data_IF_684480615641
#
_entry.id   IF_684480615641
#
_cell.length_a   1.000
_cell.length_b   1.000
_cell.length_c   1.000
_cell.angle_alpha   90.00
_cell.angle_beta   90.00
_cell.angle_gamma   90.00
#
_symmetry.space_group_name_H-M   'P 1'
#
loop_
_entity.id
_entity.type
_entity.pdbx_description
1 polymer ?
#
# COMPACT_ATOMS: atom_id res chain seq x y z
N UNK A 1 74.13 -60.01 4.38
CA UNK A 1 73.02 -60.00 5.33
C UNK A 1 73.20 -58.74 5.52
N UNK A 2 72.01 -57.99 4.83
CA UNK A 2 72.06 -56.60 4.71
C UNK A 2 70.50 -56.37 4.98
N UNK A 3 70.37 -55.60 6.42
CA UNK A 3 69.01 -54.91 6.97
C UNK A 3 68.51 -53.98 6.48
N UNK A 4 67.51 -53.51 5.54
CA UNK A 4 66.85 -52.44 4.98
C UNK A 4 65.87 -51.83 6.24
N UNK A 5 66.48 -50.66 6.67
CA UNK A 5 65.37 -50.02 7.85
C UNK A 5 64.52 -49.27 6.62
N UNK A 6 63.22 -49.86 6.69
CA UNK A 6 61.96 -48.56 6.38
C UNK A 6 61.77 -47.83 7.24
N UNK A 7 62.26 -46.71 7.08
CA UNK A 7 61.65 -45.47 7.95
C UNK A 7 59.82 -45.01 7.53
N UNK A 8 58.62 -44.89 8.16
CA UNK A 8 57.64 -44.73 8.19
C UNK A 8 57.46 -43.05 8.65
N UNK A 9 57.17 -42.53 7.30
CA UNK A 9 56.60 -41.18 7.73
C UNK A 9 55.66 -41.00 8.10
N UNK A 10 55.13 -40.82 9.02
CA UNK A 10 53.59 -40.55 9.36
C UNK A 10 53.26 -39.07 8.82
N UNK A 11 52.27 -38.77 8.36
CA UNK A 11 52.09 -37.70 7.78
C UNK A 11 50.37 -37.35 8.85
N UNK A 12 50.62 -36.51 9.63
CA UNK A 12 49.70 -36.00 11.06
C UNK A 12 48.48 -34.72 9.64
N UNK A 13 47.55 -35.21 9.12
CA UNK A 13 46.81 -33.95 8.91
C UNK A 13 45.89 -33.31 10.12
N UNK A 14 46.48 -32.05 10.20
CA UNK A 14 45.75 -31.28 11.16
C UNK A 14 44.37 -30.92 10.65
N UNK A 15 43.36 -31.66 10.90
CA UNK A 15 41.88 -31.32 10.66
C UNK A 15 41.77 -29.83 11.43
N UNK A 16 41.58 -28.62 10.76
CA UNK A 16 41.54 -27.31 11.74
C UNK A 16 39.47 -27.65 11.86
N UNK A 17 39.41 -27.54 12.68
CA UNK A 17 37.95 -27.81 12.40
C UNK A 17 36.92 -26.50 12.16
N UNK A 18 36.22 -26.50 10.84
CA UNK A 18 35.07 -25.65 10.45
C UNK A 18 34.41 -25.42 11.56
N UNK A 19 34.52 -24.60 12.18
CA UNK A 19 33.29 -23.75 12.83
C UNK A 19 31.97 -23.56 11.98
N UNK A 20 31.10 -24.60 11.99
CA UNK A 20 30.07 -24.16 11.23
C UNK A 20 29.19 -23.40 12.21
N UNK A 21 29.56 -22.17 11.73
CA UNK A 21 28.46 -20.69 12.52
C UNK A 21 26.87 -20.93 11.75
N UNK A 22 26.75 -21.37 13.17
CA UNK A 22 24.98 -22.11 12.61
C UNK A 22 24.00 -20.50 12.28
N UNK A 23 23.62 -20.46 10.63
CA UNK A 23 23.15 -19.79 10.18
C UNK A 23 21.89 -19.27 10.74
N UNK A 24 21.46 -17.64 11.17
CA UNK A 24 20.77 -17.00 11.61
C UNK A 24 19.77 -17.19 10.41
N UNK A 25 18.16 -17.70 10.91
CA UNK A 25 17.41 -17.62 9.90
C UNK A 25 16.45 -16.76 9.78
N UNK A 26 15.80 -16.02 8.99
CA UNK A 26 14.96 -15.09 9.70
C UNK A 26 13.57 -15.32 8.59
N UNK A 27 12.78 -15.23 9.10
CA UNK A 27 10.95 -15.47 8.24
C UNK A 27 10.71 -14.01 7.56
N UNK A 28 10.49 -13.60 6.88
CA UNK A 28 9.64 -12.57 6.06
C UNK A 28 8.26 -12.48 5.46
N UNK A 29 7.35 -11.94 5.95
CA UNK A 29 6.26 -12.65 5.55
C UNK A 29 5.78 -11.40 4.40
N UNK A 30 6.07 -11.61 3.01
CA UNK A 30 5.69 -10.58 1.98
C UNK A 30 4.53 -10.86 1.21
N UNK A 31 3.99 -9.73 0.51
CA UNK A 31 2.90 -9.79 -0.62
C UNK A 31 3.22 -9.13 -1.43
N UNK A 32 2.70 -9.23 -2.80
CA UNK A 32 2.99 -8.44 -4.22
C UNK A 32 1.35 -8.12 -4.72
N UNK A 33 1.91 -6.54 -5.21
CA UNK A 33 0.99 -6.26 -6.60
C UNK A 33 0.91 -6.36 -7.46
N UNK A 34 2.48 -6.54 -7.99
CA UNK A 34 3.17 -7.15 -8.93
C UNK A 34 4.47 -7.76 -9.57
N UNK A 35 5.38 -7.33 -9.81
CA UNK A 35 6.84 -7.93 -9.67
C UNK A 35 7.98 -8.02 -8.44
N UNK A 36 7.29 -6.83 -7.27
CA UNK A 36 8.26 -6.65 -6.04
C UNK A 36 8.84 -7.94 -5.64
N UNK A 37 7.75 -8.90 -5.51
CA UNK A 37 8.51 -10.05 -4.57
C UNK A 37 9.51 -11.05 -5.44
N UNK A 38 9.76 -10.25 -6.55
CA UNK A 38 11.37 -11.89 -7.68
C UNK A 38 12.17 -10.59 -7.32
N UNK A 39 11.97 -9.06 -7.64
CA UNK A 39 13.13 -8.23 -6.99
C UNK A 39 13.44 -8.47 -5.81
N UNK A 40 12.63 -8.10 -4.42
CA UNK A 40 12.72 -8.37 -3.15
C UNK A 40 13.83 -9.91 -3.10
N UNK A 41 13.15 -10.66 -3.42
CA UNK A 41 14.01 -12.07 -3.94
C UNK A 41 15.50 -11.62 -3.98
N UNK A 42 15.56 -11.07 -4.77
CA UNK A 42 17.07 -10.85 -5.74
C UNK A 42 17.82 -9.67 -5.21
N UNK A 43 17.40 -9.11 -4.54
CA UNK A 43 18.14 -8.16 -3.57
C UNK A 43 18.66 -8.72 -2.32
N UNK A 44 17.59 -9.88 -1.58
CA UNK A 44 17.74 -10.71 -0.41
C UNK A 44 19.11 -11.74 -0.41
N UNK A 45 19.34 -11.96 -2.21
CA UNK A 45 20.36 -13.56 -2.43
C UNK A 45 21.25 -12.44 -2.48
N UNK A 46 21.72 -11.23 -2.98
CA UNK A 46 23.25 -10.38 -2.77
C UNK A 46 23.27 -10.25 -1.49
N UNK A 47 21.85 -10.17 -0.36
CA UNK A 47 22.78 -9.59 0.77
C UNK A 47 22.93 -10.88 1.65
N UNK A 48 22.34 -11.91 1.44
CA UNK A 48 22.87 -13.60 1.89
C UNK A 48 24.42 -13.33 1.71
N UNK A 49 25.01 -13.53 0.09
CA UNK A 49 26.48 -13.52 -0.16
C UNK A 49 26.79 -12.49 0.44
N UNK A 50 26.92 -11.07 0.71
CA UNK A 50 27.48 -10.61 1.58
C UNK A 50 27.48 -10.59 3.30
N UNK A 51 26.69 -11.47 3.63
CA UNK A 51 25.79 -12.12 4.86
C UNK A 51 25.63 -13.19 5.49
N UNK A 52 26.98 -14.03 5.13
CA UNK A 52 27.05 -15.82 4.73
C UNK A 52 26.46 -16.45 5.97
N UNK A 53 26.38 -15.65 7.15
CA UNK A 53 25.75 -16.02 8.53
C UNK A 53 24.12 -15.98 8.50
N UNK A 54 23.44 -15.48 8.09
CA UNK A 54 21.82 -14.60 7.90
C UNK A 54 21.42 -15.54 6.36
N UNK A 55 20.47 -16.05 6.91
CA UNK A 55 19.39 -16.27 5.95
C UNK A 55 17.66 -15.77 6.09
N UNK A 56 17.49 -15.54 5.05
CA UNK A 56 15.73 -14.64 4.61
C UNK A 56 15.00 -15.44 3.54
N UNK A 57 13.90 -16.17 4.22
CA UNK A 57 12.91 -17.19 4.16
C UNK A 57 12.08 -15.81 3.73
N UNK A 58 12.12 -15.90 2.05
CA UNK A 58 10.97 -14.85 1.97
C UNK A 58 9.11 -15.76 1.72
N UNK A 59 8.84 -16.11 2.93
CA UNK A 59 7.15 -16.37 2.07
C UNK A 59 6.49 -15.38 1.81
N UNK A 60 6.05 -15.70 0.75
CA UNK A 60 5.23 -14.92 -0.05
C UNK A 60 3.92 -15.30 -0.09
N UNK A 61 3.15 -14.35 0.12
CA UNK A 61 1.33 -14.49 0.64
C UNK A 61 0.30 -13.89 -0.24
N UNK A 62 -0.74 -14.29 0.10
CA UNK A 62 -1.83 -12.89 -0.47
C UNK A 62 -2.18 -11.59 0.12
N UNK A 63 -2.21 -11.09 -0.65
CA UNK A 63 -2.45 -9.76 0.53
C UNK A 63 -3.62 -9.94 1.43
N UNK A 64 -4.83 -10.77 1.05
CA UNK A 64 -5.60 -11.02 1.88
C UNK A 64 -5.11 -11.79 3.89
N UNK A 65 -3.61 -12.56 3.42
CA UNK A 65 -3.44 -13.66 4.05
C UNK A 65 -2.95 -12.50 5.45
N UNK A 66 -2.17 -11.49 4.74
CA UNK A 66 -1.14 -10.07 5.55
C UNK A 66 -2.61 -9.29 6.29
N UNK A 67 -3.43 -9.11 5.75
CA UNK A 67 -5.04 -8.70 6.33
C UNK A 67 -5.68 -9.21 7.52
N UNK A 68 -5.89 -10.48 7.52
CA UNK A 68 -6.78 -11.53 7.95
C UNK A 68 -5.73 -12.65 9.12
N UNK A 69 -4.52 -13.00 8.52
CA UNK A 69 -4.00 -14.05 9.53
C UNK A 69 -2.44 -13.09 10.38
N UNK A 70 -1.98 -12.16 9.57
CA UNK A 70 -0.91 -11.65 10.42
C UNK A 70 -1.27 -11.09 12.02
N UNK A 71 -2.36 -10.06 11.70
CA UNK A 71 -2.86 -9.65 13.53
C UNK A 71 -3.24 -10.61 14.45
N UNK A 72 -3.57 -11.77 14.02
CA UNK A 72 -3.83 -12.71 15.21
C UNK A 72 -2.47 -13.42 15.64
N UNK A 73 -1.32 -13.66 14.94
CA UNK A 73 -0.30 -14.12 14.60
C UNK A 73 0.95 -13.30 15.89
N UNK A 74 0.59 -11.90 15.01
CA UNK A 74 1.25 -11.29 15.92
C UNK A 74 0.60 -10.94 17.18
N UNK A 75 -0.80 -11.14 17.87
CA UNK A 75 -1.26 -11.06 18.97
C UNK A 75 -0.52 -12.22 19.63
N UNK A 76 -0.97 -13.68 19.14
CA UNK A 76 0.41 -14.86 19.65
C UNK A 76 1.45 -15.17 19.89
N UNK A 77 2.40 -14.30 19.29
CA UNK A 77 3.62 -13.87 19.39
C UNK A 77 3.64 -14.41 18.49
N UNK A 78 3.17 -15.49 17.37
CA UNK A 78 4.36 -16.25 16.81
C UNK A 78 4.27 -15.41 14.91
N UNK A 79 4.27 -14.59 15.48
CA UNK A 79 4.54 -13.18 14.11
C UNK A 79 6.20 -14.18 13.36
N UNK A 80 6.05 -13.31 11.90
CA UNK A 80 7.60 -13.45 11.59
C UNK A 80 8.44 -12.72 12.14
N UNK A 81 9.71 -12.69 11.82
CA UNK A 81 10.74 -11.41 12.25
C UNK A 81 10.16 -10.12 10.95
N UNK A 82 9.84 -10.17 10.03
CA UNK A 82 10.00 -9.19 9.20
C UNK A 82 8.22 -9.34 8.82
N UNK A 83 7.69 -8.44 8.29
CA UNK A 83 6.30 -8.46 7.55
C UNK A 83 6.26 -7.46 6.63
N UNK A 84 5.80 -7.17 5.78
CA UNK A 84 5.10 -6.18 4.54
C UNK A 84 3.92 -5.82 5.06
N UNK A 85 3.42 -4.21 5.57
CA UNK A 85 2.10 -4.41 5.79
C UNK A 85 1.57 -3.11 5.31
N UNK A 86 0.61 -2.69 5.21
CA UNK A 86 -0.56 -1.87 5.09
C UNK A 86 -1.11 -1.00 6.23
N UNK A 87 -1.46 -1.71 7.18
CA UNK A 87 -2.07 -1.14 8.59
C UNK A 87 -0.99 -0.58 9.12
N UNK A 88 -0.53 0.31 8.84
CA UNK A 88 0.85 0.92 9.31
C UNK A 88 0.79 1.59 10.61
N UNK A 89 0.02 1.96 11.52
CA UNK A 89 -0.07 2.84 12.73
C UNK A 89 -1.20 1.44 13.61
N UNK A 90 -1.84 1.00 12.88
CA UNK A 90 -2.95 -0.08 13.76
C UNK A 90 -1.96 -1.61 14.14
N UNK A 91 -1.33 -2.04 13.50
CA UNK A 91 -0.02 -3.16 14.11
C UNK A 91 1.39 -2.39 15.09
N UNK A 92 1.79 -1.05 14.93
CA UNK A 92 2.50 -0.83 15.39
C UNK A 92 2.92 -1.20 16.54
N UNK A 93 2.43 -1.33 17.68
CA UNK A 93 2.48 -1.65 18.85
C UNK A 93 3.14 -3.15 18.77
N UNK A 94 3.47 -4.24 17.67
CA UNK A 94 4.02 -5.17 17.18
C UNK A 94 5.27 -4.78 17.17
N UNK A 95 5.51 -4.00 16.73
CA UNK A 95 6.92 -3.08 15.95
C UNK A 95 7.99 -2.95 17.11
N UNK A 96 9.05 -3.57 16.59
CA UNK A 96 10.43 -3.30 17.25
C UNK A 96 11.05 -2.61 16.61
N UNK A 97 11.59 -1.32 17.28
CA UNK A 97 12.42 -0.10 17.82
C UNK A 97 13.75 -0.64 17.09
N UNK A 98 14.02 -0.39 15.85
CA UNK A 98 15.55 -0.97 15.45
C UNK A 98 16.50 0.03 15.49
N UNK A 99 16.48 1.45 15.86
CA UNK A 99 16.90 3.13 16.02
C UNK A 99 18.28 2.34 16.79
N UNK A 100 18.40 1.65 18.14
CA UNK A 100 19.65 1.64 18.56
C UNK A 100 20.32 0.79 17.91
N UNK A 101 20.08 -0.21 16.84
CA UNK A 101 20.70 -1.14 16.55
C UNK A 101 21.28 -1.07 15.03
N UNK A 102 20.64 0.34 14.69
CA UNK A 102 21.20 0.94 13.34
C UNK A 102 22.29 1.66 13.59
N UNK A 103 23.35 1.64 13.13
CA UNK A 103 24.90 2.01 12.60
C UNK A 103 24.64 3.36 12.04
N UNK A 104 23.56 3.96 11.61
CA UNK A 104 23.03 5.33 10.84
C UNK A 104 21.77 5.31 11.22
N UNK A 105 21.17 5.93 12.42
CA UNK A 105 20.09 6.31 12.47
C UNK A 105 19.65 7.68 11.70
N UNK A 106 20.80 8.41 11.79
CA UNK A 106 20.61 9.59 11.39
C UNK A 106 20.26 9.99 9.65
N UNK A 107 20.91 8.91 9.43
CA UNK A 107 20.48 8.53 7.70
C UNK A 107 18.63 8.05 7.41
N UNK A 108 18.52 7.71 8.38
CA UNK A 108 16.64 7.30 8.14
C UNK A 108 16.16 8.85 8.58
N UNK A 109 16.45 9.13 9.63
CA UNK A 109 15.37 11.19 9.99
C UNK A 109 15.84 11.92 9.12
N UNK A 110 17.26 11.81 7.93
CA UNK A 110 17.09 12.45 7.08
C UNK A 110 16.29 12.48 5.71
N UNK A 111 16.08 11.02 5.52
CA UNK A 111 15.68 10.77 4.12
C UNK A 111 14.04 9.61 4.13
N UNK A 112 13.55 9.35 5.59
CA UNK A 112 12.03 8.87 5.88
C UNK A 112 11.31 9.45 6.88
N UNK A 113 12.35 10.66 7.33
CA UNK A 113 11.19 11.22 8.27
C UNK A 113 9.91 11.48 8.31
N UNK A 114 9.01 12.08 7.29
CA UNK A 114 8.03 12.21 7.30
C UNK A 114 6.98 10.85 7.47
N UNK A 115 7.63 9.67 6.76
CA UNK A 115 6.63 8.36 7.06
C UNK A 115 6.85 7.68 8.16
N UNK A 116 8.15 7.82 8.25
CA UNK A 116 8.51 7.12 10.17
C UNK A 116 7.48 7.75 10.66
N UNK A 117 6.57 8.59 10.89
CA UNK A 117 5.71 9.16 11.71
C UNK A 117 4.33 7.68 11.53
N UNK A 118 4.31 7.04 10.44
CA UNK A 118 2.96 6.36 9.82
C UNK A 118 3.07 5.13 10.75
N UNK A 119 4.23 4.62 10.88
CA UNK A 119 4.47 3.35 11.78
C UNK A 119 5.23 3.34 13.03
N UNK A 120 4.96 4.42 13.75
CA UNK A 120 5.50 4.82 15.15
C UNK A 120 4.16 4.41 15.82
N UNK A 121 4.77 3.47 17.06
CA UNK A 121 3.66 3.03 18.31
C UNK A 121 3.09 4.68 18.61
N UNK A 122 1.49 4.74 19.35
CA UNK A 122 1.44 6.16 20.07
C UNK A 122 2.50 6.67 20.43
N UNK A 123 2.52 7.50 21.14
CA UNK A 123 3.92 8.48 22.18
C UNK A 123 5.16 8.21 22.01
N UNK A 124 5.22 7.37 20.69
CA UNK A 124 6.90 7.28 20.52
C UNK A 124 6.89 8.07 19.31
N UNK A 125 8.11 9.41 19.60
CA UNK A 125 8.19 10.50 18.78
C UNK A 125 9.95 9.80 17.97
N UNK A 126 10.43 9.12 18.11
CA UNK A 126 12.16 9.13 18.10
C UNK A 126 12.61 7.94 17.14
N UNK A 127 11.53 6.66 17.33
CA UNK A 127 12.27 5.41 17.49
C UNK A 127 12.01 5.14 15.53
N UNK A 128 12.41 3.86 14.93
CA UNK A 128 12.23 3.74 13.70
C UNK A 128 11.70 2.17 13.91
N UNK A 129 10.95 2.17 13.09
CA UNK A 129 9.31 0.89 13.57
C UNK A 129 9.33 0.08 11.91
N UNK A 130 10.13 0.69 11.18
CA UNK A 130 9.70 0.28 9.84
C UNK A 130 10.14 0.81 8.25
N UNK A 131 10.59 0.44 6.98
CA UNK A 131 10.73 0.85 6.19
C UNK A 131 9.87 1.01 4.96
N UNK A 132 9.60 2.24 4.64
CA UNK A 132 8.49 2.10 3.58
C UNK A 132 8.91 1.65 1.96
N UNK A 133 8.86 0.48 1.36
CA UNK A 133 9.05 0.03 0.92
C UNK A 133 8.01 0.20 -0.76
N UNK A 134 6.87 1.23 -0.23
CA UNK A 134 6.22 1.60 -1.23
C UNK A 134 5.38 3.07 -0.81
N UNK A 135 5.67 4.01 -1.38
CA UNK A 135 4.73 5.10 -1.39
C UNK A 135 3.50 5.00 -2.58
N UNK A 136 2.21 5.16 -1.74
CA UNK A 136 0.85 4.98 -2.65
C UNK A 136 0.15 5.98 -2.66
N UNK A 137 -0.29 6.63 -3.94
CA UNK A 137 -1.60 7.36 -3.79
C UNK A 137 -2.86 6.67 -4.35
N UNK A 138 -4.05 7.29 -3.76
CA UNK A 138 -5.44 6.70 -5.05
C UNK A 138 -5.25 7.57 -6.04
N UNK A 139 -5.56 7.32 -6.93
CA UNK A 139 -5.95 7.97 -8.47
C UNK A 139 -6.35 6.80 -9.33
N UNK A 140 -7.12 7.59 -10.22
CA UNK A 140 -8.09 6.89 -11.15
C UNK A 140 -7.22 6.63 -12.97
N UNK A 141 -7.03 5.69 -13.03
CA UNK A 141 -7.14 5.14 -14.41
C UNK A 141 -7.82 5.25 -15.21
N UNK A 142 -7.36 5.59 -16.66
CA UNK A 142 -8.28 5.32 -17.73
C UNK A 142 -7.98 4.51 -18.83
N UNK A 143 -9.00 3.95 -19.39
CA UNK A 143 -9.12 3.02 -20.65
C UNK A 143 -8.88 4.46 -21.29
N UNK A 144 -7.62 4.67 -22.34
CA UNK A 144 -8.19 5.62 -23.19
C UNK A 144 -8.53 5.73 -24.67
N UNK A 145 -7.69 4.16 -24.94
CA UNK A 145 -8.97 3.70 -26.02
C UNK A 145 -10.58 3.64 -26.14
N UNK A 146 -10.39 3.23 -24.61
CA UNK A 146 -12.32 3.82 -24.98
C UNK A 146 -12.67 4.82 -25.40
N UNK A 147 -12.35 5.70 -24.63
CA UNK A 147 -12.62 7.63 -24.69
C UNK A 147 -12.20 7.76 -25.93
N UNK A 148 -11.63 7.26 -26.25
CA UNK A 148 -10.79 7.40 -27.94
C UNK A 148 -12.00 7.05 -29.09
N UNK A 149 -12.55 5.82 -28.99
CA UNK A 149 -13.28 5.14 -29.75
C UNK A 149 -14.77 5.31 -29.45
N UNK A 150 -14.87 5.98 -28.11
CA UNK A 150 -16.37 7.39 -28.09
C UNK A 150 -16.29 8.25 -28.47
N UNK A 151 -14.88 8.70 -29.05
CA UNK A 151 -15.21 10.33 -29.48
C UNK A 151 -15.27 11.35 -28.21
N UNK A 152 -14.78 10.90 -26.95
CA UNK A 152 -15.13 12.04 -26.21
C UNK A 152 -13.59 11.85 -25.50
N UNK A 153 -13.88 14.01 -25.43
CA UNK A 153 -12.44 14.39 -24.68
C UNK A 153 -12.36 13.95 -23.15
N UNK A 154 -11.04 13.44 -22.90
CA UNK A 154 -10.65 13.37 -21.75
C UNK A 154 -10.91 14.71 -20.38
N UNK A 155 -11.55 14.62 -19.68
CA UNK A 155 -11.81 15.42 -19.13
C UNK A 155 -10.42 16.38 -18.35
N UNK A 156 -9.98 17.39 -18.14
CA UNK A 156 -9.40 18.55 -17.77
C UNK A 156 -9.00 18.29 -16.45
N UNK A 157 -7.53 18.40 -16.23
CA UNK A 157 -6.90 18.81 -14.51
C UNK A 157 -7.65 18.65 -13.56
N UNK A 158 -8.86 20.11 -13.59
CA UNK A 158 -9.53 20.57 -12.81
C UNK A 158 -10.74 19.72 -12.69
N UNK A 159 -10.78 19.04 -13.49
CA UNK A 159 -12.29 18.29 -13.60
C UNK A 159 -12.98 17.80 -12.14
N UNK A 160 -14.73 18.15 -11.99
CA UNK A 160 -14.48 17.69 -10.73
C UNK A 160 -15.03 16.50 -10.95
N UNK A 161 -15.79 15.68 -10.00
CA UNK A 161 -15.91 14.12 -9.99
C UNK A 161 -17.53 13.59 -11.11
N UNK A 162 -17.90 14.81 -11.01
CA UNK A 162 -19.36 15.52 -11.86
C UNK A 162 -19.13 14.94 -13.16
N UNK A 163 -18.20 16.04 -13.42
CA UNK A 163 -17.71 16.09 -15.23
C UNK A 163 -16.77 14.53 -15.80
N UNK A 164 -16.14 13.96 -14.69
CA UNK A 164 -15.69 12.15 -14.77
C UNK A 164 -16.80 11.06 -14.89
N UNK A 165 -17.46 11.08 -14.47
CA UNK A 165 -18.86 10.50 -14.14
C UNK A 165 -19.62 10.97 -15.50
N UNK A 166 -19.96 11.68 -15.79
CA UNK A 166 -20.28 12.33 -17.06
C UNK A 166 -19.63 11.76 -18.31
N UNK A 167 -18.51 11.89 -18.74
CA UNK A 167 -17.83 11.44 -19.54
C UNK A 167 -17.49 10.22 -19.72
N UNK A 168 -17.48 9.62 -17.97
CA UNK A 168 -17.50 7.80 -18.35
C UNK A 168 -18.37 7.41 -18.54
N UNK A 169 -20.11 7.78 -18.51
CA UNK A 169 -21.25 7.23 -18.66
C UNK A 169 -21.34 7.31 -20.02
N UNK A 170 -20.99 8.21 -21.07
CA UNK A 170 -20.99 8.74 -21.96
C UNK A 170 -19.97 7.79 -23.10
N UNK A 171 -18.56 7.53 -22.80
CA UNK A 171 -18.01 6.29 -23.20
C UNK A 171 -18.56 5.17 -22.93
N UNK A 172 -19.02 4.35 -22.15
CA UNK A 172 -19.78 3.32 -21.72
C UNK A 172 -20.52 3.25 -22.44
N UNK A 173 -21.70 4.31 -22.99
CA UNK A 173 -22.90 4.19 -23.41
C UNK A 173 -22.64 4.11 -25.30
N UNK A 174 -21.70 4.54 -25.80
CA UNK A 174 -21.17 4.59 -27.15
C UNK A 174 -20.46 3.35 -27.13
N UNK A 175 -19.67 2.60 -26.36
CA UNK A 175 -18.46 1.71 -26.39
C UNK A 175 -18.99 0.24 -26.11
N UNK A 176 -20.46 0.41 -25.24
CA UNK A 176 -20.65 -0.57 -24.67
C UNK A 176 -19.57 -1.57 -23.43
N UNK A 177 -18.89 -0.63 -22.88
CA UNK A 177 -18.45 -1.17 -21.65
C UNK A 177 -19.27 -1.00 -20.49
N UNK A 178 -19.01 -2.38 -19.77
CA UNK A 178 -19.84 -2.80 -18.56
C UNK A 178 -19.99 -1.23 -17.71
N UNK A 179 -18.44 -1.09 -17.05
CA UNK A 179 -18.31 -0.32 -16.01
C UNK A 179 -17.82 1.33 -16.37
N UNK A 180 -18.78 2.38 -16.61
CA UNK A 180 -18.45 3.69 -16.75
C UNK A 180 -17.08 3.91 -16.06
N UNK A 181 -17.64 3.85 -14.34
CA UNK A 181 -16.77 3.83 -13.37
C UNK A 181 -16.70 2.57 -12.64
N UNK A 182 -15.55 2.28 -12.24
CA UNK A 182 -15.36 0.89 -11.28
C UNK A 182 -14.59 1.95 -9.98
N UNK A 183 -14.89 1.34 -8.67
CA UNK A 183 -14.07 1.75 -7.06
C UNK A 183 -13.43 0.61 -6.67
N UNK A 184 -12.51 0.19 -6.05
CA UNK A 184 -12.12 -0.63 -5.38
C UNK A 184 -12.95 -0.61 -4.07
N UNK A 185 -13.36 -1.41 -3.57
CA UNK A 185 -14.09 -1.43 -2.35
C UNK A 185 -13.38 -1.58 -1.28
N UNK A 186 -13.31 -0.72 -0.87
CA UNK A 186 -12.44 0.07 0.27
C UNK A 186 -12.39 1.81 0.84
N UNK A 187 -12.65 1.63 1.80
CA UNK A 187 -12.55 2.90 3.05
C UNK A 187 -11.54 3.94 2.59
N UNK A 188 -10.18 3.65 2.49
CA UNK A 188 -9.56 3.94 2.01
C UNK A 188 -9.67 4.79 0.84
N UNK A 189 -9.96 4.19 -0.33
CA UNK A 189 -10.83 4.95 -1.96
C UNK A 189 -11.72 5.88 -1.55
N UNK A 190 -12.75 5.59 -0.89
CA UNK A 190 -14.27 7.03 -0.42
C UNK A 190 -13.15 7.54 0.31
N UNK A 191 -12.18 7.78 1.38
CA UNK A 191 -10.95 8.84 1.89
C UNK A 191 -10.91 10.16 1.24
N UNK A 192 -9.98 9.71 0.23
CA UNK A 192 -9.69 10.75 -0.68
C UNK A 192 -10.41 12.04 -1.09
N UNK A 193 -11.66 10.49 -2.23
CA UNK A 193 -12.54 11.78 -2.57
C UNK A 193 -13.08 12.48 -1.24
N UNK A 194 -13.71 12.31 -0.15
CA UNK A 194 -14.28 12.66 0.83
C UNK A 194 -13.48 13.20 1.09
N UNK A 195 -12.32 13.91 1.38
CA UNK A 195 -11.49 14.86 2.35
C UNK A 195 -11.56 15.81 0.56
N UNK A 196 -11.41 15.35 -0.46
CA UNK A 196 -11.68 16.55 -1.91
C UNK A 196 -13.08 16.96 -1.52
N UNK A 197 -14.44 16.97 -1.26
CA UNK A 197 -15.35 17.39 -0.79
C UNK A 197 -15.26 18.38 0.71
N UNK A 198 -14.11 18.19 1.74
CA UNK A 198 -13.64 18.56 2.90
C UNK A 198 -14.32 17.89 4.10
N UNK A 199 -14.27 16.47 3.84
CA UNK A 199 -14.19 16.03 4.87
C UNK A 199 -12.91 15.75 5.93
N UNK A 200 -12.81 15.55 6.99
CA UNK A 200 -11.51 16.02 7.99
C UNK A 200 -11.33 14.51 8.67
N UNK A 201 -12.42 13.85 8.64
CA UNK A 201 -12.49 12.59 9.82
C UNK A 201 -11.99 12.69 10.80
N UNK A 202 -11.12 14.07 11.43
CA UNK A 202 -11.03 13.81 12.55
C UNK A 202 -11.42 15.48 13.19
N UNK A 203 -11.76 15.88 14.64
CA UNK A 203 -12.05 17.11 15.24
C UNK A 203 -11.12 17.19 16.15
N UNK A 204 -10.10 17.68 15.91
CA UNK A 204 -8.80 17.71 17.13
C UNK A 204 -8.30 16.30 17.44
N UNK A 205 -8.30 15.52 18.15
CA UNK A 205 -8.27 14.47 18.73
C UNK A 205 -9.65 13.64 18.77
N UNK A 206 -10.67 13.78 18.36
CA UNK A 206 -11.52 13.02 18.37
C UNK A 206 -12.10 12.62 16.48
N UNK A 207 -12.58 11.63 16.16
CA UNK A 207 -12.73 11.34 15.22
C UNK A 207 -14.14 11.58 14.75
N UNK A 208 -14.33 11.95 13.76
CA UNK A 208 -15.39 13.14 13.21
C UNK A 208 -15.78 12.14 11.48
N UNK A 209 -15.98 10.81 11.52
CA UNK A 209 -16.44 10.69 10.60
C UNK A 209 -17.54 11.11 9.24
N UNK A 210 -18.47 11.30 10.38
CA UNK A 210 -19.98 11.54 9.17
C UNK A 210 -20.36 12.93 9.18
N UNK A 211 -19.64 14.18 8.68
CA UNK A 211 -19.08 15.50 8.24
C UNK A 211 -19.82 15.74 7.26
N UNK A 212 -20.25 16.63 6.45
CA UNK A 212 -21.04 17.57 4.88
C UNK A 212 -20.08 17.15 4.14
N UNK A 213 -18.69 17.20 4.21
CA UNK A 213 -17.79 16.72 2.93
C UNK A 213 -18.03 15.22 2.37
N UNK A 214 -17.98 14.71 4.33
CA UNK A 214 -17.90 12.89 3.75
C UNK A 214 -19.17 12.73 3.16
N UNK A 215 -20.58 13.18 3.75
CA UNK A 215 -22.08 13.17 3.15
C UNK A 215 -22.42 13.16 1.85
N UNK A 216 -21.60 14.53 1.27
CA UNK A 216 -21.76 14.90 -0.08
C UNK A 216 -20.95 13.65 -1.09
N UNK A 217 -19.70 13.41 -0.63
CA UNK A 217 -18.62 12.54 -0.94
C UNK A 217 -20.11 11.29 -1.19
N UNK A 218 -20.22 10.32 -0.09
CA UNK A 218 -20.54 8.86 0.22
C UNK A 218 -22.33 9.12 -1.35
N UNK A 219 -22.69 10.16 -0.63
CA UNK A 219 -23.93 10.33 -1.45
C UNK A 219 -23.82 10.17 -2.91
N UNK A 220 -22.39 10.67 -3.39
CA UNK A 220 -22.54 10.73 -4.83
C UNK A 220 -21.86 9.31 -5.38
N UNK A 221 -21.38 8.42 -4.63
CA UNK A 221 -21.09 7.20 -4.83
C UNK A 221 -22.29 6.24 -4.19
N UNK A 222 -23.09 6.23 -3.64
CA UNK A 222 -24.52 5.84 -3.80
C UNK A 222 -25.45 6.28 -4.86
N UNK A 223 -25.39 7.39 -5.25
CA UNK A 223 -26.30 7.56 -6.50
C UNK A 223 -25.51 7.13 -7.59
N UNK A 224 -24.83 6.93 -7.73
CA UNK A 224 -23.81 6.68 -9.17
C UNK A 224 -23.65 4.77 -8.51
N UNK A 225 -24.20 4.07 -8.01
CA UNK A 225 -23.96 2.96 -7.74
C UNK A 225 -25.83 2.60 -8.39
N UNK A 226 -26.94 3.32 -7.65
CA UNK A 226 -28.16 3.55 -8.28
C UNK A 226 -28.92 3.46 -9.89
N UNK A 227 -27.49 4.96 -10.43
CA UNK A 227 -27.96 5.16 -11.54
C UNK A 227 -27.17 4.48 -13.37
N UNK A 228 -26.07 3.45 -12.28
CA UNK A 228 -25.70 2.55 -13.13
C UNK A 228 -24.59 3.48 -13.71
N UNK A 229 -24.17 4.28 -13.24
CA UNK A 229 -22.36 5.08 -13.54
C UNK A 229 -21.59 4.52 -12.92
N UNK A 230 -21.52 3.81 -11.76
CA UNK A 230 -20.83 2.39 -11.01
C UNK A 230 -22.00 1.47 -10.68
N UNK A 231 -21.87 0.32 -11.76
CA UNK A 231 -22.68 -0.48 -11.47
C UNK A 231 -21.82 -1.54 -10.18
N UNK A 232 -23.15 -2.28 -9.42
CA UNK A 232 -22.45 -2.82 -8.33
C UNK A 232 -21.91 -4.13 -8.16
N UNK A 233 -21.83 -4.82 -9.56
CA UNK A 233 -20.26 -6.09 -9.65
C UNK A 233 -19.08 -5.68 -8.62
N UNK A 234 -18.83 -5.14 -8.20
CA UNK A 234 -17.56 -4.83 -7.72
C UNK A 234 -18.42 -4.70 -6.10
N UNK A 235 -18.79 -3.80 -5.55
CA UNK A 235 -18.91 -3.01 -4.41
C UNK A 235 -20.18 -4.74 -3.94
N UNK A 236 -20.97 -5.15 -4.55
CA UNK A 236 -22.00 -6.19 -4.23
C UNK A 236 -21.56 -7.48 -4.23
N UNK A 237 -20.05 -7.88 -4.69
CA UNK A 237 -19.47 -9.14 -4.77
C UNK A 237 -19.29 -9.39 -3.49
N UNK A 238 -18.90 -8.72 -2.51
CA UNK A 238 -18.33 -9.33 -1.36
C UNK A 238 -19.22 -8.84 -0.14
N UNK A 239 -18.94 -9.24 1.09
CA UNK A 239 -19.96 -8.31 2.18
C UNK A 239 -18.54 -7.60 3.38
N UNK A 240 -19.49 -7.41 4.62
CA UNK A 240 -18.24 -7.09 5.40
C UNK A 240 -17.25 -6.01 5.28
N UNK A 241 -16.37 -6.20 5.79
CA UNK A 241 -15.34 -5.23 5.73
C UNK A 241 -14.43 -5.87 4.68
N UNK A 242 -14.21 -6.90 3.60
CA UNK A 242 -13.77 -7.43 3.09
C UNK A 242 -13.45 -6.46 1.67
N UNK A 243 -12.27 -6.61 1.58
CA UNK A 243 -11.56 -5.76 0.56
C UNK A 243 -12.36 -6.43 -1.50
N UNK A 244 -12.09 -5.36 -1.99
CA UNK A 244 -12.50 -5.97 -3.55
C UNK A 244 -11.78 -5.13 -4.56
N UNK A 245 -11.14 -5.50 -5.56
CA UNK A 245 -10.69 -4.70 -6.38
C UNK A 245 -11.29 -5.02 -7.42
N UNK A 246 -11.43 -4.01 -8.65
CA UNK A 246 -11.81 -3.92 -9.59
C UNK A 246 -10.57 -4.41 -10.87
N UNK A 247 -8.99 -4.65 -10.62
CA UNK A 247 -8.02 -4.53 -12.08
C UNK A 247 -8.32 -5.77 -12.40
N UNK A 248 -8.58 -6.47 -12.46
CA UNK A 248 -9.34 -7.67 -13.56
C UNK A 248 -10.40 -6.97 -14.44
N UNK A 249 -11.28 -6.52 -14.55
CA UNK A 249 -12.51 -5.85 -14.98
C UNK A 249 -11.58 -4.51 -15.52
N UNK A 250 -10.59 -3.88 -15.09
CA UNK A 250 -9.92 -3.23 -15.87
C UNK A 250 -8.95 -3.46 -16.95
N UNK A 251 -8.35 -4.56 -16.23
CA UNK A 251 -7.40 -5.49 -17.44
C UNK A 251 -7.67 -5.62 -18.63
N UNK A 252 -9.49 -6.04 -18.15
CA UNK A 252 -9.56 -6.98 -19.56
C UNK A 252 -10.62 -5.75 -20.55
N UNK A 253 -10.25 -4.80 -19.94
CA UNK A 253 -10.54 -3.48 -20.95
C UNK A 253 -12.28 -2.83 -20.67
N UNK A 254 -12.59 -3.37 -19.47
CA UNK A 254 -14.37 -3.50 -19.24
C UNK A 254 -14.85 -2.15 -18.54
N UNK A 255 -13.35 -1.61 -17.87
CA UNK A 255 -14.21 -0.40 -16.92
C UNK A 255 -13.33 1.22 -17.90
N UNK A 256 -14.62 2.05 -18.46
CA UNK A 256 -13.66 3.74 -18.72
C UNK A 256 -12.88 4.21 -17.69
N UNK A 257 -13.45 4.12 -16.31
CA UNK A 257 -12.64 4.87 -15.43
C UNK A 257 -12.49 4.09 -14.45
N UNK A 258 -11.56 3.85 -13.78
CA UNK A 258 -10.93 2.80 -12.67
C UNK A 258 -10.00 3.73 -11.33
N UNK A 259 -11.50 3.86 -10.65
CA UNK A 259 -10.78 4.39 -9.02
C UNK A 259 -9.99 3.66 -8.25
N UNK A 260 -8.30 3.09 -8.19
CA UNK A 260 -7.61 2.59 -7.69
C UNK A 260 -6.25 3.47 -6.87
N UNK A 261 -5.12 3.26 -7.60
CA UNK A 261 -3.98 3.63 -7.16
C UNK A 261 -2.68 2.88 -7.66
N UNK A 262 -1.70 3.64 -7.41
CA UNK A 262 -0.51 3.82 -7.78
C UNK A 262 -0.02 2.06 -7.53
N UNK A 263 -0.11 1.28 -6.85
CA UNK A 263 0.21 0.10 -6.84
C UNK A 263 -0.47 -0.67 -8.47
N UNK A 264 -1.66 -0.46 -9.09
CA UNK A 264 -1.50 -0.73 -10.19
C UNK A 264 -0.84 -0.59 -11.54
N UNK A 265 -0.10 0.00 -11.19
CA UNK A 265 0.84 0.41 -12.33
C UNK A 265 2.28 -0.34 -12.94
N UNK A 266 2.68 -1.11 -12.29
CA UNK A 266 3.29 -2.76 -12.09
C UNK A 266 2.36 -3.40 -12.53
N UNK A 267 1.44 -4.03 -12.19
CA UNK A 267 0.17 -5.13 -12.36
C UNK A 267 -0.65 -4.51 -13.75
N UNK A 268 -0.76 -3.41 -14.00
CA UNK A 268 -0.98 -2.90 -15.46
C UNK A 268 -0.17 -3.18 -16.77
N UNK A 269 1.20 -2.77 -16.05
CA UNK A 269 2.02 -2.64 -17.18
C UNK A 269 2.66 -4.74 -17.47
N UNK A 270 2.19 -5.32 -16.83
CA UNK A 270 2.32 -6.82 -16.69
C UNK A 270 0.98 -7.52 -17.43
N UNK A 271 -0.41 -7.35 -16.73
CA UNK A 271 -1.67 -7.56 -17.56
C UNK A 271 -2.10 -7.43 -18.51
N UNK A 272 -1.93 -5.62 -18.72
CA UNK A 272 -2.38 -4.75 -19.91
C UNK A 272 -1.44 -4.74 -21.16
N UNK A 273 -0.35 -4.80 -20.57
CA UNK A 273 0.97 -4.79 -21.72
C UNK A 273 0.35 -3.74 -22.52
N UNK A 274 0.38 -3.95 -23.75
CA UNK A 274 -0.03 -2.79 -24.90
C UNK A 274 -1.10 -3.48 -25.60
N UNK A 275 -2.43 -4.11 -24.64
CA UNK A 275 -3.51 -4.95 -25.26
C UNK A 275 -4.48 -3.60 -25.51
N UNK A 276 -4.54 -1.82 -25.01
CA UNK A 276 -5.43 -1.31 -25.23
C UNK A 276 -4.41 -0.48 -24.41
N UNK A 277 -4.48 1.33 -24.51
CA UNK A 277 -4.08 2.31 -24.09
C UNK A 277 -4.64 2.63 -22.73
N UNK A 278 -3.76 2.79 -21.59
CA UNK A 278 -4.01 3.13 -20.37
C UNK A 278 -2.87 4.13 -19.42
N UNK A 279 -3.65 4.73 -18.98
CA UNK A 279 -2.55 5.67 -17.55
C UNK A 279 -3.71 6.32 -16.67
N UNK A 280 -2.37 6.08 -15.72
CA UNK A 280 -3.27 7.17 -15.00
C UNK A 280 -3.53 8.42 -14.89
N UNK A 281 -4.58 9.34 -14.44
CA UNK A 281 -4.93 10.86 -14.42
C UNK A 281 -5.26 11.03 -12.95
N UNK A 282 -5.06 12.72 -13.25
CA UNK A 282 -4.98 13.55 -11.78
C UNK A 282 -6.13 12.86 -11.67
N UNK A 283 -6.30 13.33 -10.02
CA UNK A 283 -7.28 13.07 -9.16
C UNK A 283 -8.50 14.29 -9.37
N UNK A 284 -10.00 13.65 -9.46
CA UNK A 284 -10.92 14.65 -9.71
C UNK A 284 -11.36 15.61 -8.45
N UNK A 285 -11.30 16.74 -8.60
CA UNK A 285 -11.80 17.88 -7.40
C UNK A 285 -12.70 18.03 -7.36
N UNK A 286 -12.98 17.90 -5.92
CA UNK A 286 -14.13 18.32 -5.10
C UNK A 286 -14.06 19.72 -4.71
N UNK A 287 -15.10 20.33 -3.60
CA UNK A 287 -14.92 21.91 -3.51
C UNK A 287 -13.92 22.21 -2.49
N UNK A 288 -13.18 21.07 -1.82
CA UNK A 288 -12.03 21.86 -0.84
C UNK A 288 -10.53 21.30 -1.72
N UNK A 289 -10.52 20.54 -2.85
CA UNK A 289 -9.13 19.90 -2.88
C UNK A 289 -9.07 19.01 -4.15
N UNK A 290 -8.10 18.94 -5.01
CA UNK A 290 -8.30 18.19 -6.15
C UNK A 290 -6.67 16.67 -5.68
N UNK A 291 -7.25 16.12 -4.68
CA UNK A 291 -6.43 15.18 -3.90
C UNK A 291 -6.75 13.81 -3.76
N UNK A 292 -5.69 12.75 -3.88
CA UNK A 292 -5.90 11.26 -3.69
C UNK A 292 -5.83 11.31 -1.91
N UNK A 293 -5.75 9.78 -1.76
CA UNK A 293 -5.47 9.37 0.02
C UNK A 293 -4.00 8.71 -0.41
N UNK A 294 -2.69 9.45 0.43
CA UNK A 294 -1.44 8.70 0.35
C UNK A 294 -1.57 7.14 1.00
N UNK A 295 -0.92 6.42 1.11
CA UNK A 295 -0.64 5.35 2.00
C UNK A 295 0.60 4.81 1.19
N UNK A 296 0.37 3.15 1.32
CA UNK A 296 2.01 2.68 0.99
C UNK A 296 1.89 1.50 1.76
N UNK A 297 2.90 0.59 1.75
CA UNK A 297 3.65 -0.81 2.44
C UNK A 297 5.01 -0.55 2.49
N UNK A 298 5.11 -0.83 4.20
CA UNK A 298 6.02 -1.18 5.04
C UNK A 298 6.64 -2.22 5.53
N UNK A 299 7.91 -2.37 4.98
CA UNK A 299 8.80 -3.80 5.70
C UNK A 299 8.69 -3.38 7.70
N UNK A 300 8.24 -3.85 7.99
CA UNK A 300 8.23 -4.12 9.89
C UNK A 300 8.95 -5.09 10.24
N UNK A 301 10.05 -4.57 11.19
CA UNK A 301 10.55 -5.38 12.04
C UNK A 301 9.72 -5.98 13.49
N UNK A 302 9.33 -7.20 13.84
CA UNK A 302 8.61 -7.37 14.36
C UNK A 302 9.00 -7.81 16.12
N UNK A 303 8.69 -7.28 16.88
CA UNK A 303 9.50 -7.04 18.36
C UNK A 303 9.19 -8.84 19.08
N UNK A 304 8.87 -9.73 18.68
CA UNK A 304 9.18 -11.35 19.28
C UNK A 304 10.21 -11.65 18.37
N UNK A 305 11.03 -10.98 17.58
CA UNK A 305 11.80 -12.04 16.79
C UNK A 305 13.25 -12.52 17.97
N UNK A 306 13.71 -12.91 17.41
CA UNK A 306 15.53 -13.72 18.38
C UNK A 306 16.36 -12.97 17.84
N UNK A 307 16.20 -12.33 16.77
CA UNK A 307 17.38 -12.01 15.88
C UNK A 307 17.37 -10.27 15.99
N UNK A 308 17.09 -9.58 16.79
CA UNK A 308 17.20 -7.96 16.44
C UNK A 308 18.38 -7.89 15.73
N UNK A 309 19.58 -7.67 15.69
CA UNK A 309 20.84 -7.47 15.03
C UNK A 309 20.55 -7.72 13.80
N UNK A 310 20.27 -9.11 13.33
CA UNK A 310 20.00 -9.63 11.89
C UNK A 310 19.04 -9.04 11.15
N UNK A 311 18.17 -8.57 11.79
CA UNK A 311 16.83 -8.04 11.25
C UNK A 311 17.46 -6.46 11.25
N UNK A 312 17.95 -6.19 11.59
CA UNK A 312 18.22 -4.94 11.62
C UNK A 312 19.17 -4.55 10.39
N UNK A 313 20.09 -5.28 10.47
CA UNK A 313 21.26 -5.65 8.92
C UNK A 313 20.79 -5.93 7.85
N UNK A 314 19.22 -6.82 7.71
CA UNK A 314 18.64 -6.55 6.27
C UNK A 314 17.88 -5.60 6.34
N UNK A 315 17.49 -4.44 7.29
CA UNK A 315 17.03 -3.35 7.21
C UNK A 315 17.44 -2.16 6.68
N UNK A 316 18.77 -2.08 7.20
CA UNK A 316 19.69 -0.98 6.52
C UNK A 316 20.65 -1.33 5.48
N UNK A 317 20.31 -2.64 4.89
CA UNK A 317 20.53 -3.10 3.53
C UNK A 317 19.67 -2.34 2.76
N UNK A 318 18.73 -2.57 2.85
CA UNK A 318 17.04 -2.51 1.95
C UNK A 318 16.91 -0.81 2.10
N UNK A 319 17.19 -0.18 2.99
CA UNK A 319 17.07 1.31 3.03
C UNK A 319 18.12 1.84 2.25
N UNK A 320 19.66 1.07 2.34
CA UNK A 320 20.58 2.09 1.82
C UNK A 320 20.05 2.72 0.02
N UNK A 321 20.44 3.43 -0.25
CA UNK A 321 19.99 4.61 -1.25
C UNK A 321 20.54 4.01 -2.77
N UNK A 322 21.31 2.89 -2.69
CA UNK A 322 21.69 1.93 -3.85
C UNK A 322 20.83 1.11 -4.36
N UNK A 323 20.01 0.42 -3.04
CA UNK A 323 19.71 -1.11 -3.28
C UNK A 323 17.78 -0.10 -3.27
N UNK A 324 18.09 0.72 -2.14
CA UNK A 324 16.11 1.15 -2.61
C UNK A 324 15.67 1.91 -3.62
N UNK A 325 17.28 2.54 -4.30
CA UNK A 325 16.67 3.03 -6.05
C UNK A 325 16.70 2.21 -7.02
N UNK A 326 17.18 1.25 -6.86
CA UNK A 326 17.09 -0.02 -7.54
C UNK A 326 16.17 -0.73 -7.34
N UNK A 327 15.58 -0.90 -5.81
CA UNK A 327 14.18 -1.47 -5.81
C UNK A 327 12.48 -0.74 -6.58
N UNK A 328 13.29 0.59 -6.57
CA UNK A 328 12.07 1.25 -6.78
C UNK A 328 11.78 1.30 -8.38
N UNK A 329 13.19 1.13 -8.63
CA UNK A 329 13.10 1.59 -10.47
C UNK A 329 12.19 0.34 -11.34
N UNK A 330 13.08 -0.79 -10.43
CA UNK A 330 12.11 -1.69 -11.01
C UNK A 330 11.11 -2.41 -10.83
N UNK A 331 10.20 -1.71 -9.75
CA UNK A 331 9.17 -2.42 -9.05
C UNK A 331 8.15 -1.10 -9.96
N UNK A 332 8.61 0.07 -10.68
CA UNK A 332 7.71 1.24 -10.42
C UNK A 332 6.98 1.76 -9.38
N UNK A 333 7.65 1.74 -7.85
CA UNK A 333 6.71 2.04 -7.06
C UNK A 333 7.22 3.50 -6.72
N UNK A 334 6.55 4.34 -6.29
CA UNK A 334 7.02 5.74 -5.89
C UNK A 334 7.92 5.71 -4.71
N UNK A 335 8.85 6.26 -4.28
CA UNK A 335 9.91 6.08 -3.14
C UNK A 335 9.24 6.89 -2.18
N UNK A 336 9.30 6.78 -0.86
CA UNK A 336 9.49 7.24 -0.12
C UNK A 336 10.53 8.45 0.73
N UNK A 337 11.71 7.78 0.24
CA UNK A 337 12.95 8.43 0.58
C UNK A 337 13.40 9.98 -0.34
N UNK A 338 13.30 10.83 0.72
CA UNK A 338 13.60 11.96 0.61
C UNK A 338 13.77 12.78 -0.84
N UNK A 339 15.57 12.42 -0.60
CA UNK A 339 16.40 12.59 -1.38
C UNK A 339 16.43 11.56 -2.77
N UNK A 340 15.46 10.43 -2.55
CA UNK A 340 15.75 10.12 -3.87
C UNK A 340 14.13 10.48 -4.90
N UNK A 341 12.94 11.01 -3.75
CA UNK A 341 11.93 11.99 -4.57
C UNK A 341 12.43 12.72 -5.10
N UNK A 342 13.34 13.77 -4.74
CA UNK A 342 14.27 14.90 -4.78
C UNK A 342 14.89 15.11 -6.26
N UNK A 343 15.82 13.76 -6.70
CA UNK A 343 16.60 13.17 -7.71
C UNK A 343 15.43 12.72 -8.55
N UNK A 344 14.56 12.40 -8.27
CA UNK A 344 13.52 11.27 -9.90
C UNK A 344 14.36 9.95 -9.17
N UNK A 345 13.51 8.89 -9.38
CA UNK A 345 13.86 7.42 -9.57
C UNK A 345 13.86 7.49 -10.90
N UNK A 346 15.23 6.77 -11.34
CA UNK A 346 15.48 5.97 -13.09
C UNK A 346 14.62 4.72 -13.42
N UNK A 347 13.65 5.39 -13.70
CA UNK A 347 12.32 4.36 -14.25
C UNK A 347 12.59 4.23 -15.75
N UNK A 348 13.02 2.78 -15.88
CA UNK A 348 13.47 2.23 -17.56
C UNK A 348 12.25 1.25 -18.01
N UNK A 349 11.23 1.85 -18.54
CA UNK A 349 9.97 1.21 -19.05
C UNK A 349 10.20 1.82 -20.52
N UNK A 350 9.46 1.27 -21.48
CA UNK A 350 9.07 1.44 -22.78
C UNK A 350 7.56 0.93 -22.82
N UNK A 351 6.78 1.14 -21.91
CA UNK A 351 5.41 1.11 -21.95
C UNK A 351 4.94 2.91 -21.38
N UNK A 352 4.31 3.18 -22.50
CA UNK A 352 3.53 4.95 -22.63
C UNK A 352 2.62 4.99 -21.62
N UNK A 353 1.90 3.73 -20.81
CA UNK A 353 0.56 3.82 -20.10
C UNK A 353 1.64 3.87 -18.22
N UNK A 354 2.65 3.50 -18.21
CA UNK A 354 3.16 3.42 -17.26
C UNK A 354 4.23 4.64 -16.92
N UNK A 355 5.24 5.27 -18.10
CA UNK A 355 5.78 6.14 -17.99
C UNK A 355 4.37 7.27 -17.65
N UNK A 356 3.71 7.64 -18.13
CA UNK A 356 2.53 8.79 -17.94
C UNK A 356 1.85 8.43 -16.97
N UNK A 357 1.80 7.35 -16.41
CA UNK A 357 1.08 7.27 -15.10
C UNK A 357 2.48 7.67 -13.92
N UNK A 358 3.39 7.28 -14.16
CA UNK A 358 4.65 7.41 -13.21
C UNK A 358 4.87 8.86 -12.73
N UNK A 359 4.64 9.68 -14.25
CA UNK A 359 4.75 11.31 -14.13
C UNK A 359 3.58 11.69 -13.25
N UNK A 360 2.37 11.43 -13.84
CA UNK A 360 1.13 11.87 -13.24
C UNK A 360 0.70 11.94 -11.63
N UNK A 361 1.61 10.41 -11.17
CA UNK A 361 2.18 10.12 -9.70
C UNK A 361 2.51 10.94 -8.55
N UNK A 362 3.95 11.24 -9.53
CA UNK A 362 4.91 12.13 -8.35
C UNK A 362 4.58 13.34 -8.53
N UNK A 363 4.00 14.03 -9.84
CA UNK A 363 2.98 15.07 -9.88
C UNK A 363 1.76 15.29 -8.71
N UNK A 364 0.99 14.16 -8.38
CA UNK A 364 0.09 14.49 -7.47
C UNK A 364 0.60 14.48 -6.46
N UNK A 365 1.65 13.50 -5.86
CA UNK A 365 2.11 13.30 -4.34
C UNK A 365 2.26 14.44 -3.56
N UNK A 366 2.85 15.75 -4.75
CA UNK A 366 3.13 16.92 -4.26
C UNK A 366 1.99 17.95 -4.07
N UNK A 367 0.61 17.41 -4.29
CA UNK A 367 -0.56 17.93 -4.20
C UNK A 367 -1.31 17.23 -3.14
N UNK A 368 -1.12 15.97 -2.35
CA UNK A 368 -1.35 15.33 -1.24
C UNK A 368 -1.79 16.27 -0.04
N UNK A 369 -3.40 16.81 0.24
CA UNK A 369 -3.84 17.34 0.94
C UNK A 369 -3.32 16.87 2.79
N UNK A 370 -2.94 17.97 3.67
CA UNK A 370 -2.23 17.50 4.73
C UNK A 370 -3.11 16.83 5.67
N UNK A 371 -4.26 17.28 5.48
CA UNK A 371 -5.48 15.94 6.20
C UNK A 371 -5.51 14.76 5.78
N UNK A 372 -5.42 14.28 4.82
CA UNK A 372 -4.98 12.96 3.72
C UNK A 372 -3.76 12.76 4.10
N UNK A 373 -2.68 13.05 4.24
CA UNK A 373 -1.53 12.36 5.03
C UNK A 373 -1.67 11.98 6.19
N UNK A 374 -1.96 13.57 7.25
CA UNK A 374 -2.10 12.83 8.69
C UNK A 374 -3.30 12.14 8.94
N UNK A 375 -4.45 11.84 8.24
CA UNK A 375 -5.67 10.45 8.54
C UNK A 375 -4.42 9.35 7.77
N UNK A 376 -3.75 9.12 7.17
CA UNK A 376 -3.23 7.72 6.89
C UNK A 376 -2.13 7.89 7.96
N UNK A 377 -1.30 8.11 8.58
CA UNK A 377 -0.73 7.86 9.84
C UNK A 377 -1.26 7.67 10.93
N UNK A 378 -3.25 7.97 11.00
CA UNK A 378 -3.65 7.49 12.26
C UNK A 378 -3.89 6.24 12.65
N UNK A 379 -3.49 5.79 13.68
CA UNK A 379 -3.36 4.35 14.05
C UNK A 379 -4.60 4.07 13.95
N UNK A 380 -5.77 4.72 14.21
CA UNK A 380 -7.59 4.25 14.04
C UNK A 380 -8.15 4.25 12.68
N UNK A 381 -7.16 4.79 11.72
CA UNK A 381 -8.04 4.87 10.73
C UNK A 381 -8.87 3.79 10.15
N UNK A 382 -8.05 2.45 10.21
CA UNK A 382 -9.16 1.36 10.16
C UNK A 382 -10.77 0.70 10.84
N UNK A 383 -10.92 1.72 11.97
CA UNK A 383 -12.10 1.60 12.58
C UNK A 383 -12.88 2.56 11.23
N UNK A 384 -12.68 3.88 11.12
CA UNK A 384 -13.30 4.29 10.04
C UNK A 384 -13.67 3.98 8.63
N UNK A 385 -12.69 3.59 8.42
CA UNK A 385 -12.60 2.78 6.96
C UNK A 385 -13.41 1.67 7.23
N UNK A 386 -13.26 0.41 8.20
CA UNK A 386 -14.16 -0.16 8.10
C UNK A 386 -16.16 -0.04 8.46
N UNK A 387 -16.20 0.96 8.76
CA UNK A 387 -17.65 1.34 9.35
C UNK A 387 -17.99 1.86 8.14
N UNK A 388 -17.32 2.95 7.10
CA UNK A 388 -17.53 3.68 5.94
C UNK A 388 -18.24 2.02 4.93
N UNK A 389 -17.08 1.35 4.64
CA UNK A 389 -17.46 0.02 3.50
C UNK A 389 -18.65 -0.87 4.17
N UNK A 390 -18.87 -1.20 5.56
CA UNK A 390 -19.71 -1.90 5.61
C UNK A 390 -21.14 -1.45 5.47
N UNK A 391 -21.62 0.03 5.88
CA UNK A 391 -22.67 0.48 6.38
C UNK A 391 -23.24 1.21 4.69
N UNK A 392 -21.93 1.90 4.09
CA UNK A 392 -22.26 2.50 2.96
C UNK A 392 -22.47 0.85 1.55
N UNK A 393 -21.63 -0.38 1.69
CA UNK A 393 -22.12 -0.97 1.02
C UNK A 393 -23.89 -1.87 1.50
N UNK A 394 -23.83 -1.36 2.83
CA UNK A 394 -25.43 -2.33 2.84
C UNK A 394 -26.43 -1.25 2.53
N UNK A 395 -26.43 0.35 2.39
CA UNK A 395 -26.83 1.26 1.72
C UNK A 395 -27.28 0.63 0.30
N UNK A 396 -26.20 0.73 -0.21
CA UNK A 396 -25.95 0.48 -2.14
C UNK A 396 -26.57 -0.76 -1.98
N UNK A 397 -26.46 -1.82 -1.25
CA UNK A 397 -27.54 -3.46 -1.69
C UNK A 397 -29.35 -3.25 -1.50
N UNK A 398 -28.78 -1.96 -0.88
CA UNK A 398 -30.92 -1.59 -0.20
C UNK A 398 -30.99 -2.53 1.07
N UNK A 399 -30.23 -2.50 1.76
CA UNK A 399 -30.02 -3.70 3.00
C UNK A 399 -30.77 -1.70 4.06
N UNK A 400 -30.26 -0.82 3.83
CA UNK A 400 -31.09 -0.01 4.90
C UNK A 400 -31.06 2.05 3.99
N UNK A 401 -31.41 3.09 4.68
CA UNK A 401 -31.23 4.32 3.35
C UNK A 401 -30.03 4.70 4.16
N UNK A 402 -29.74 5.56 3.40
CA UNK A 402 -28.25 6.08 3.23
C UNK A 402 -28.39 6.63 4.83
N UNK A 403 -29.13 7.83 4.88
CA UNK A 403 -29.41 8.57 6.55
C UNK A 403 -29.39 7.59 7.86
N UNK A 404 -29.70 6.02 7.51
CA UNK A 404 -29.89 5.01 8.51
C UNK A 404 -28.18 4.37 8.29
N UNK A 405 -27.67 4.58 7.19
CA UNK A 405 -25.94 4.14 7.12
C UNK A 405 -25.32 4.84 8.17
N UNK A 406 -25.58 6.05 7.72
CA UNK A 406 -24.82 7.45 8.50
C UNK A 406 -24.83 7.41 10.10
N UNK A 407 -25.62 7.26 10.52
CA UNK A 407 -25.82 6.61 12.04
C UNK A 407 -25.14 5.53 12.75
N UNK A 408 -25.31 4.44 11.76
CA UNK A 408 -24.33 3.10 12.16
C UNK A 408 -23.18 3.51 11.54
N UNK A 409 -23.00 4.01 10.73
CA UNK A 409 -21.28 5.14 10.89
C UNK A 409 -20.83 4.75 12.09
N UNK A 410 -21.73 5.96 12.43
CA UNK A 410 -21.16 6.48 13.33
C UNK A 410 -21.26 5.62 14.80
N UNK A 411 -22.07 4.87 14.99
CA UNK A 411 -22.21 3.93 16.35
C UNK A 411 -21.11 2.97 16.02
N UNK A 412 -20.93 2.55 14.95
CA UNK A 412 -19.87 1.43 14.48
C UNK A 412 -18.56 2.29 15.18
N UNK A 413 -18.37 3.14 14.86
CA UNK A 413 -16.90 4.38 15.42
C UNK A 413 -17.05 4.25 16.49
N UNK A 414 -17.72 4.51 17.19
CA UNK A 414 -18.05 5.04 18.83
C UNK A 414 -17.57 3.36 19.21
N UNK A 415 -18.67 2.54 18.77
CA UNK A 415 -18.02 0.86 19.64
C UNK A 415 -17.06 0.28 19.02
N UNK A 416 -16.14 0.51 17.92
CA UNK A 416 -14.27 0.03 17.24
C UNK A 416 -13.68 1.01 18.97
N UNK A 417 -14.44 2.73 18.58
CA UNK A 417 -13.12 3.05 19.71
C UNK A 417 -12.97 2.67 21.03
N UNK A 418 -14.59 2.31 21.58
CA UNK A 418 -14.69 1.77 22.85
C UNK A 418 -14.06 0.38 23.29
N UNK A 419 -14.18 -0.35 22.26
CA UNK A 419 -13.14 -1.91 22.00
C UNK A 419 -11.67 -1.73 22.36
N UNK A 420 -11.28 -0.15 21.97
CA UNK A 420 -9.58 0.13 22.40
C UNK A 420 -9.35 0.74 23.53
N UNK A 421 -10.28 0.69 24.65
CA UNK A 421 -10.20 1.41 25.53
C UNK A 421 -10.34 3.07 25.18
N UNK A 422 -10.48 3.50 24.44
CA UNK A 422 -10.74 5.23 23.95
C UNK A 422 -12.01 5.37 23.96
N UNK A 423 -12.42 6.77 24.72
CA UNK A 423 -13.92 7.14 25.24
C UNK A 423 -13.83 8.61 23.90
N UNK A 424 -15.04 7.96 22.99
CA UNK A 424 -15.28 8.91 21.98
C UNK A 424 -16.23 9.65 22.38
N UNK A 425 -16.38 10.93 23.15
CA UNK A 425 -17.65 11.59 23.49
C UNK A 425 -18.19 12.79 22.12
#
# INVERSE_FOLDING_TARGET
MKIVRMLAVALTVLATPVVAFAQTELRMMWYSDGNEGDVMRDLLDRFEKQNAGIKVILDRVPYKTITDNLPPLLNSGQGPDLARVTDLGGLSRHYLDIRPLLKDAKYWDANFKDVLEWVRPAGNKDGIFGLMTQLTLTMPFVNATLFQQAGVALPGPKATWQDWGKAAVEVAKKTGAPYPIAMDRSGHRVAGPAISMGAKFRDGDKPALVDDGFKTMTKLIYDWHRDGTMPKGIWGAVGGSSYRGANEEFANGQVALYMSGTWQIPQFAKTIGNAFDWYAVPNPCGTAACTGMPGGAALVPIKTTKNPEAVAKVMEYLASEPVYTEYHARTFFLPAHTGLAAKGVPYTTDNAGVKKSLDTAVQQVGQTSPIAFGYQGYEHNRILFNATIVRLNQAINGEMTLDEAYKRMQADVVEGFAAKGIKVE
#
